data_IF_308685071289
#
_entry.id   IF_308685071289
#
_cell.length_a   1.000
_cell.length_b   1.000
_cell.length_c   1.000
_cell.angle_alpha   90.00
_cell.angle_beta   90.00
_cell.angle_gamma   90.00
#
_symmetry.space_group_name_H-M   'P 1'
#
loop_
_entity.id
_entity.type
_entity.pdbx_description
1 polymer ?
#
# COMPACT_ATOMS: atom_id res chain seq x y z
N UNK A 1 11.45 -10.24 15.67
CA UNK A 1 11.82 -9.27 14.75
C UNK A 1 10.86 -8.26 15.25
N UNK A 2 11.42 -6.85 15.43
CA UNK A 2 11.21 -5.40 15.51
C UNK A 2 10.14 -4.77 14.50
N UNK A 3 8.86 -4.17 14.92
CA UNK A 3 8.49 -3.52 13.71
C UNK A 3 8.00 -2.33 15.12
N UNK A 4 8.56 -0.83 13.44
CA UNK A 4 8.08 0.20 14.17
C UNK A 4 6.45 0.96 13.81
N UNK A 5 5.95 1.16 14.56
CA UNK A 5 4.52 1.98 13.57
C UNK A 5 4.77 3.44 14.03
N UNK A 6 4.09 4.56 12.79
CA UNK A 6 4.19 5.36 12.86
C UNK A 6 2.80 6.40 12.65
N UNK A 7 2.33 6.71 13.50
CA UNK A 7 0.57 7.59 13.31
C UNK A 7 0.57 8.75 13.55
N UNK A 8 -0.72 9.36 12.84
CA UNK A 8 -1.05 10.60 13.18
C UNK A 8 -1.70 11.19 11.92
N UNK A 9 -2.08 12.60 11.82
CA UNK A 9 -3.21 12.68 10.96
C UNK A 9 -2.60 12.76 9.27
N UNK A 10 -3.10 13.26 8.45
CA UNK A 10 -2.70 13.43 7.16
C UNK A 10 -1.88 14.30 6.92
N UNK A 11 -0.88 15.15 6.04
CA UNK A 11 0.08 15.73 5.97
C UNK A 11 1.13 15.99 7.42
N UNK A 12 0.82 14.97 7.82
CA UNK A 12 1.96 15.42 9.52
C UNK A 12 3.60 14.55 8.81
N UNK A 13 3.80 14.77 7.73
CA UNK A 13 5.15 14.30 7.24
C UNK A 13 5.56 12.65 7.61
N UNK A 14 4.54 12.11 8.10
CA UNK A 14 5.03 10.82 8.58
C UNK A 14 5.35 9.59 7.68
N UNK A 15 5.21 9.52 6.22
CA UNK A 15 5.98 8.70 5.33
C UNK A 15 7.23 9.15 5.36
N UNK A 16 7.55 10.88 5.09
CA UNK A 16 8.74 11.38 4.82
C UNK A 16 9.75 10.65 5.94
N UNK A 17 9.13 11.01 7.29
CA UNK A 17 10.18 10.95 8.64
C UNK A 17 10.40 8.98 8.24
N UNK A 18 9.34 8.50 8.65
CA UNK A 18 9.51 6.96 8.24
C UNK A 18 9.85 6.45 7.43
N UNK A 19 10.39 6.84 6.22
CA UNK A 19 11.43 6.64 5.08
C UNK A 19 12.78 6.86 5.55
N UNK A 20 13.23 7.87 5.85
CA UNK A 20 14.26 8.45 6.45
C UNK A 20 15.05 7.77 7.57
N UNK A 21 13.55 7.54 8.82
CA UNK A 21 14.24 6.62 9.65
C UNK A 21 14.60 5.09 9.29
N UNK A 22 13.55 4.24 8.65
CA UNK A 22 14.25 2.97 7.86
C UNK A 22 15.67 3.33 7.01
N UNK A 23 16.01 3.85 6.34
CA UNK A 23 16.89 3.87 5.53
C UNK A 23 18.49 4.47 6.71
N UNK A 24 18.55 4.89 7.57
CA UNK A 24 19.02 4.85 8.81
C UNK A 24 19.50 4.03 9.69
N UNK A 25 18.22 3.34 10.25
CA UNK A 25 18.24 1.84 10.52
C UNK A 25 18.31 0.47 9.94
N UNK A 26 18.22 0.54 8.55
CA UNK A 26 18.36 -0.33 7.71
C UNK A 26 17.03 -1.30 7.78
N UNK A 27 15.82 -0.95 8.25
CA UNK A 27 14.71 -1.15 8.15
C UNK A 27 14.27 -1.43 6.38
N UNK A 28 13.24 -1.87 6.91
CA UNK A 28 12.22 -1.96 5.89
C UNK A 28 11.26 -1.03 6.05
N UNK A 29 10.98 -0.23 4.79
CA UNK A 29 9.58 0.62 4.99
C UNK A 29 8.31 0.29 4.50
N UNK A 30 6.96 0.49 4.64
CA UNK A 30 6.23 0.24 4.26
C UNK A 30 4.49 0.80 4.24
N UNK A 31 4.42 1.56 3.06
CA UNK A 31 3.29 2.22 2.77
C UNK A 31 1.70 1.60 2.99
N UNK A 32 1.69 1.58 4.18
CA UNK A 32 0.16 0.81 3.89
C UNK A 32 -0.62 1.71 3.02
N UNK A 33 -0.70 2.65 3.24
CA UNK A 33 -1.46 3.84 2.36
C UNK A 33 -1.40 3.32 1.00
N UNK A 34 -0.77 2.83 0.38
CA UNK A 34 -0.21 2.60 -1.40
C UNK A 34 -0.56 1.49 -1.36
N UNK A 35 -1.04 0.12 -0.47
CA UNK A 35 -1.62 -0.89 -0.46
C UNK A 35 -3.30 -0.97 -0.99
N UNK A 36 -3.50 0.03 0.26
CA UNK A 36 -4.83 0.33 -0.15
C UNK A 36 -5.22 1.11 -1.15
N UNK A 37 -4.40 2.01 -1.26
CA UNK A 37 -4.77 2.81 -2.75
C UNK A 37 -5.13 2.06 -4.23
N UNK A 38 -4.20 1.12 -3.84
CA UNK A 38 -4.49 0.01 -5.26
C UNK A 38 -5.32 -1.12 -5.29
N UNK A 39 -5.60 -1.52 -4.03
CA UNK A 39 -7.30 -2.17 -3.85
C UNK A 39 -8.28 -1.63 -4.46
N UNK A 40 -8.06 -0.31 -4.03
CA UNK A 40 -9.21 0.99 -3.91
C UNK A 40 -8.85 1.04 -5.77
N UNK A 41 -8.21 1.43 -6.39
CA UNK A 41 -8.17 1.46 -7.67
C UNK A 41 -8.66 0.04 -8.59
N UNK A 42 -8.43 -0.91 -8.04
CA UNK A 42 -8.68 -2.54 -8.58
C UNK A 42 -10.43 -2.51 -7.97
N UNK A 43 -11.03 -2.08 -7.40
CA UNK A 43 -12.60 -1.93 -7.24
C UNK A 43 -13.25 -0.75 -8.19
N UNK A 44 -12.41 -0.26 -8.25
CA UNK A 44 -12.85 0.91 -9.20
C UNK A 44 -12.96 0.19 -10.51
N UNK A 45 -11.63 -0.22 -10.86
CA UNK A 45 -11.59 -0.78 -12.51
C UNK A 45 -12.57 -1.81 -12.93
N UNK A 46 -12.86 -2.41 -11.49
CA UNK A 46 -14.20 -3.50 -11.49
C UNK A 46 -15.36 -2.92 -11.56
N UNK A 47 -15.86 -2.01 -11.17
CA UNK A 47 -17.47 -1.12 -11.52
C UNK A 47 -17.89 -1.33 -9.77
N UNK A 48 -17.53 -1.67 -8.76
CA UNK A 48 -17.37 -2.29 -7.67
C UNK A 48 -17.66 -0.72 -6.45
N UNK A 49 -18.83 -1.15 -6.24
CA UNK A 49 -18.58 0.04 -4.77
C UNK A 49 -18.35 -0.39 -3.49
N UNK A 50 -17.29 0.68 -3.48
CA UNK A 50 -15.82 0.60 -2.21
C UNK A 50 -16.96 0.05 -1.11
N UNK A 51 -18.11 1.13 -0.64
CA UNK A 51 -19.09 1.16 0.13
C UNK A 51 -19.62 -0.02 0.57
N UNK A 52 -19.68 -1.29 -0.56
CA UNK A 52 -20.61 -2.28 -0.50
C UNK A 52 -19.45 -3.61 -0.02
N UNK A 53 -19.58 -3.99 1.03
CA UNK A 53 -18.96 -5.09 1.26
C UNK A 53 -19.55 -6.09 0.49
N UNK A 54 -20.37 -6.60 -0.34
CA UNK A 54 -20.76 -7.66 -1.22
C UNK A 54 -20.58 -7.53 -2.34
N UNK A 55 -20.01 -6.53 -2.76
CA UNK A 55 -19.54 -6.62 -4.10
C UNK A 55 -17.74 -6.59 -4.08
N UNK A 56 -17.16 -6.00 -2.86
CA UNK A 56 -15.81 -6.13 -2.73
C UNK A 56 -15.58 -7.45 -2.02
N UNK A 57 -15.84 -8.16 -1.09
CA UNK A 57 -15.21 -9.20 -0.88
C UNK A 57 -15.13 -10.50 -1.61
N UNK A 58 -16.23 -11.16 -3.39
CA UNK A 58 -15.78 -11.38 -4.02
C UNK A 58 -14.69 -10.89 -4.46
N UNK A 59 -14.19 -9.62 -5.19
CA UNK A 59 -13.05 -9.20 -5.51
C UNK A 59 -11.86 -9.44 -4.71
N UNK A 60 -11.86 -9.02 -3.29
CA UNK A 60 -10.24 -9.39 -3.19
C UNK A 60 -10.12 -10.67 -3.09
N UNK A 61 -10.57 -12.22 -3.90
CA UNK A 61 -9.89 -13.08 -3.59
C UNK A 61 -10.10 -13.27 -5.39
N UNK A 62 -9.56 -12.28 -6.13
CA UNK A 62 -8.95 -12.28 -7.04
C UNK A 62 -7.97 -11.06 -7.56
N UNK A 63 -8.12 -10.47 -6.33
CA UNK A 63 -7.09 -9.35 -6.65
C UNK A 63 -5.48 -10.04 -6.19
N UNK A 64 -4.02 -9.28 -6.69
CA UNK A 64 -2.93 -10.15 -6.07
C UNK A 64 -2.43 -9.03 -6.42
N UNK A 65 -2.16 -8.19 -5.07
CA UNK A 65 -0.78 -6.82 -4.71
C UNK A 65 0.22 -7.72 -4.10
N UNK A 66 1.50 -6.97 -4.84
CA UNK A 66 2.51 -7.20 -3.77
C UNK A 66 3.34 -5.67 -3.96
N UNK A 67 3.94 -5.45 -2.78
CA UNK A 67 4.98 -4.60 -2.36
C UNK A 67 6.40 -5.11 -2.86
N UNK A 68 7.20 -4.46 -3.65
CA UNK A 68 8.41 -4.30 -4.16
C UNK A 68 9.34 -3.22 -3.90
N UNK A 69 10.52 -4.18 -3.54
CA UNK A 69 11.41 -2.92 -3.51
C UNK A 69 12.35 -3.07 -4.48
N UNK A 70 12.79 -2.07 -5.25
CA UNK A 70 13.19 -2.27 -6.35
C UNK A 70 14.33 -0.36 -6.29
N UNK A 71 15.41 -0.75 -6.28
CA UNK A 71 16.20 0.05 -6.24
C UNK A 71 15.90 1.28 -5.25
N UNK A 72 16.04 1.31 -4.13
CA UNK A 72 15.06 1.96 -3.25
C UNK A 72 14.06 2.27 -2.98
N UNK A 73 13.04 2.01 -3.94
CA UNK A 73 11.71 2.42 -4.45
C UNK A 73 10.63 1.40 -3.84
N UNK A 74 10.00 1.79 -3.82
CA UNK A 74 8.68 0.87 -3.10
C UNK A 74 7.42 0.66 -4.60
N UNK A 75 7.53 0.00 -4.94
CA UNK A 75 6.78 -0.58 -5.91
C UNK A 75 5.82 -0.86 -5.77
N UNK A 76 4.26 -1.09 -6.36
CA UNK A 76 2.94 -1.54 -5.90
C UNK A 76 2.50 -1.89 -7.21
N UNK A 77 2.67 -3.82 -7.30
CA UNK A 77 2.63 -4.37 -7.99
C UNK A 77 1.17 -4.68 -8.23
N UNK A 78 -0.25 -4.31 -8.96
CA UNK A 78 -1.14 -5.23 -8.76
C UNK A 78 -1.59 -5.61 -10.32
N UNK A 79 -1.79 -6.81 -10.24
CA UNK A 79 -2.39 -8.06 -10.76
C UNK A 79 -1.18 -7.98 -12.26
N UNK A 80 0.41 -8.10 -11.67
CA UNK A 80 1.23 -8.17 -12.23
C UNK A 80 1.46 -6.64 -13.34
N UNK A 81 0.67 -5.35 -12.71
CA UNK A 81 1.34 -4.14 -13.50
C UNK A 81 1.77 -3.11 -12.15
N UNK A 82 2.95 -2.34 -12.41
CA UNK A 82 2.81 -1.38 -11.42
C UNK A 82 1.84 -0.34 -11.41
N UNK A 83 1.29 0.56 -10.60
CA UNK A 83 0.89 1.34 -10.29
C UNK A 83 1.32 2.50 -8.99
N UNK A 84 2.26 2.54 -8.93
CA UNK A 84 3.22 2.99 -8.02
C UNK A 84 3.58 4.64 -8.45
#
# INVERSE_FOLDING_TARGET
MTAIAIDGPAGAGKSTIAERIAEELGYLYIDTGALYRAIGLFMLENGADAADPKQVCPLLKKISVSLEYQNKDLKVILNGNDVS
#
